data_IF_440379536524
#
_entry.id   IF_440379536524
#
_cell.length_a   1.000
_cell.length_b   1.000
_cell.length_c   1.000
_cell.angle_alpha   90.00
_cell.angle_beta   90.00
_cell.angle_gamma   90.00
#
_symmetry.space_group_name_H-M   'P 1'
#
loop_
_entity.id
_entity.type
_entity.pdbx_description
1 polymer ?
#
# COMPACT_ATOMS: atom_id res chain seq x y z
N UNK A 1 -99.18 -12.00 22.32
CA UNK A 1 -97.71 -11.72 21.09
C UNK A 1 -96.56 -11.48 21.84
N UNK A 2 -96.22 -12.42 22.93
CA UNK A 2 -94.86 -12.11 23.91
C UNK A 2 -94.19 -13.23 23.63
N UNK A 3 -94.21 -14.46 23.12
CA UNK A 3 -93.00 -15.82 22.85
C UNK A 3 -91.99 -14.74 21.89
N UNK A 4 -92.59 -14.46 21.01
CA UNK A 4 -92.06 -14.20 19.46
C UNK A 4 -90.31 -13.15 20.17
N UNK A 5 -90.34 -12.33 21.37
CA UNK A 5 -89.43 -11.84 21.14
C UNK A 5 -88.01 -11.81 22.26
N UNK A 6 -88.46 -12.65 23.30
CA UNK A 6 -87.60 -13.39 23.82
C UNK A 6 -86.36 -14.32 23.21
N UNK A 7 -86.70 -15.21 21.66
CA UNK A 7 -86.15 -16.23 20.77
C UNK A 7 -84.84 -14.77 20.59
N UNK A 8 -85.46 -14.06 19.73
CA UNK A 8 -84.56 -13.51 18.88
C UNK A 8 -83.55 -12.49 19.87
N UNK A 9 -83.49 -12.14 21.51
CA UNK A 9 -82.41 -11.40 22.07
C UNK A 9 -81.58 -12.30 22.04
N UNK A 10 -82.50 -13.77 22.65
CA UNK A 10 -80.86 -15.22 22.71
C UNK A 10 -80.04 -15.50 21.23
N UNK A 11 -80.65 -15.27 20.19
CA UNK A 11 -80.11 -15.34 19.21
C UNK A 11 -79.22 -14.08 18.94
N UNK A 12 -79.45 -13.33 19.08
CA UNK A 12 -78.33 -11.51 18.85
C UNK A 12 -77.50 -12.02 19.91
N UNK A 13 -77.69 -12.27 21.27
CA UNK A 13 -76.65 -12.51 22.19
C UNK A 13 -75.65 -13.65 22.37
N UNK A 14 -75.80 -14.69 21.58
CA UNK A 14 -74.74 -16.05 21.47
C UNK A 14 -74.37 -15.93 20.01
N UNK A 15 -74.59 -14.94 19.23
CA UNK A 15 -73.78 -14.74 17.81
C UNK A 15 -73.36 -13.91 18.20
N UNK A 16 -73.21 -12.63 19.27
CA UNK A 16 -72.12 -11.46 19.83
C UNK A 16 -71.25 -11.99 20.81
N UNK A 17 -71.86 -13.33 21.26
CA UNK A 17 -70.80 -14.17 21.93
C UNK A 17 -69.69 -14.45 21.08
N UNK A 18 -70.06 -15.31 20.12
CA UNK A 18 -69.62 -16.38 19.11
C UNK A 18 -68.58 -15.35 18.48
N UNK A 19 -68.89 -14.44 18.02
CA UNK A 19 -67.85 -12.88 17.20
C UNK A 19 -67.19 -12.60 18.14
N UNK A 20 -67.02 -12.30 19.25
CA UNK A 20 -66.19 -11.87 20.71
C UNK A 20 -65.11 -12.89 20.17
N UNK A 21 -65.55 -14.40 20.70
CA UNK A 21 -64.42 -15.72 20.84
C UNK A 21 -63.78 -15.71 19.40
N UNK A 22 -64.20 -15.63 18.32
CA UNK A 22 -63.67 -15.73 17.26
C UNK A 22 -62.74 -14.46 16.99
N UNK A 23 -62.98 -13.53 17.19
CA UNK A 23 -61.94 -12.02 17.56
C UNK A 23 -60.81 -12.05 18.11
N UNK A 24 -61.29 -12.50 20.17
CA UNK A 24 -60.51 -13.15 20.97
C UNK A 24 -59.57 -14.59 20.29
N UNK A 25 -59.82 -15.49 19.60
CA UNK A 25 -59.21 -16.60 18.66
C UNK A 25 -58.09 -16.16 17.75
N UNK A 26 -58.76 -15.21 16.92
CA UNK A 26 -58.28 -14.67 15.64
C UNK A 26 -57.20 -13.56 16.08
N UNK A 27 -57.33 -12.71 17.93
CA UNK A 27 -56.32 -11.72 18.23
C UNK A 27 -55.28 -12.58 18.87
N UNK A 28 -55.53 -14.21 19.29
CA UNK A 28 -54.45 -14.70 19.69
C UNK A 28 -53.79 -15.34 19.00
N UNK A 29 -54.06 -16.10 17.64
CA UNK A 29 -53.67 -16.74 16.69
C UNK A 29 -52.75 -15.73 15.71
N UNK A 30 -53.41 -14.35 15.86
CA UNK A 30 -52.58 -13.77 14.53
C UNK A 30 -51.18 -12.85 15.60
N UNK A 31 -51.22 -13.08 16.80
CA UNK A 31 -50.14 -12.14 17.37
C UNK A 31 -50.60 -11.00 17.52
N UNK A 32 -51.39 -10.24 17.15
CA UNK A 32 -51.98 -8.96 17.41
C UNK A 32 -51.39 -8.12 18.28
N UNK A 33 -51.33 -8.38 19.55
CA UNK A 33 -50.65 -8.54 21.19
C UNK A 33 -49.31 -8.61 21.10
N UNK A 34 -49.06 -9.65 20.28
CA UNK A 34 -47.47 -9.84 20.07
C UNK A 34 -46.90 -8.69 20.25
N UNK A 35 -46.92 -7.72 19.34
CA UNK A 35 -45.94 -5.97 19.04
C UNK A 35 -45.32 -5.20 20.28
N UNK A 36 -46.34 -5.85 21.51
CA UNK A 36 -46.36 -4.79 22.65
C UNK A 36 -45.86 -5.86 24.01
N UNK A 37 -45.29 -6.82 23.71
CA UNK A 37 -44.57 -7.32 24.95
C UNK A 37 -43.68 -6.30 25.58
N UNK A 38 -43.22 -5.72 26.87
CA UNK A 38 -42.37 -5.07 26.83
C UNK A 38 -41.28 -5.85 27.14
N UNK A 39 -41.18 -7.35 27.53
CA UNK A 39 -40.04 -8.06 27.06
C UNK A 39 -39.30 -7.89 25.96
N UNK A 40 -40.16 -8.10 24.84
CA UNK A 40 -39.87 -7.85 23.52
C UNK A 40 -38.64 -6.30 23.31
N UNK A 41 -39.53 -5.79 23.37
CA UNK A 41 -38.66 -4.31 23.56
C UNK A 41 -37.78 -3.41 24.65
N UNK A 42 -37.45 -4.45 25.56
CA UNK A 42 -36.42 -4.25 26.48
C UNK A 42 -34.99 -4.95 26.13
N UNK A 43 -35.43 -6.51 25.53
CA UNK A 43 -34.74 -7.44 24.72
C UNK A 43 -34.15 -6.96 23.12
N UNK A 44 -34.51 -5.87 22.82
CA UNK A 44 -34.49 -5.66 21.51
C UNK A 44 -33.70 -4.21 22.04
N UNK A 45 -33.95 -3.41 22.93
CA UNK A 45 -33.10 -2.36 23.19
C UNK A 45 -31.75 -2.90 23.87
N UNK A 46 -31.32 -4.13 24.42
CA UNK A 46 -30.43 -4.57 25.22
C UNK A 46 -29.46 -5.27 24.15
N UNK A 47 -29.82 -6.11 23.02
CA UNK A 47 -29.25 -6.36 21.97
C UNK A 47 -28.46 -5.52 21.13
N UNK A 48 -29.61 -3.80 20.97
CA UNK A 48 -29.10 -3.09 20.23
C UNK A 48 -28.03 -1.78 20.98
N UNK A 49 -27.84 -1.79 22.28
CA UNK A 49 -26.89 -1.48 23.10
C UNK A 49 -25.73 -2.43 23.10
N UNK A 50 -25.76 -3.85 23.33
CA UNK A 50 -24.29 -4.71 23.07
C UNK A 50 -23.52 -4.66 21.61
N UNK A 51 -24.65 -4.52 20.63
CA UNK A 51 -23.99 -3.84 19.42
C UNK A 51 -23.40 -3.08 19.24
N UNK A 52 -24.14 -2.04 19.66
CA UNK A 52 -23.50 -0.61 19.51
C UNK A 52 -22.07 -0.55 20.58
N UNK A 53 -22.33 -1.14 21.91
CA UNK A 53 -20.88 -1.23 22.67
C UNK A 53 -19.69 -2.35 22.03
N UNK A 54 -19.53 -3.53 21.05
CA UNK A 54 -19.26 -4.05 20.69
C UNK A 54 -18.53 -2.86 19.34
N UNK A 55 -19.20 -2.44 18.44
CA UNK A 55 -18.52 -1.81 17.40
C UNK A 55 -18.30 -0.56 18.24
N UNK A 56 -18.38 0.56 19.21
CA UNK A 56 -17.34 1.22 19.96
C UNK A 56 -16.03 0.59 19.82
N UNK A 57 -16.33 -1.17 20.87
CA UNK A 57 -14.39 -1.22 20.81
C UNK A 57 -13.81 -1.46 19.60
N UNK A 58 -14.81 -2.19 18.69
CA UNK A 58 -14.16 -2.15 17.72
C UNK A 58 -13.07 -0.91 16.90
N UNK A 59 -13.92 0.25 16.95
CA UNK A 59 -13.98 1.00 16.12
C UNK A 59 -12.40 1.92 17.28
N UNK A 60 -12.33 1.52 18.63
CA UNK A 60 -11.31 2.23 19.53
C UNK A 60 -10.16 0.84 19.23
N UNK A 61 -9.94 0.28 18.96
CA UNK A 61 -9.23 -1.26 18.90
C UNK A 61 -8.43 -0.89 17.46
N UNK A 62 -9.06 -0.52 16.70
CA UNK A 62 -8.64 0.24 15.13
C UNK A 62 -7.59 1.39 15.01
N UNK A 63 -8.24 2.38 15.91
CA UNK A 63 -7.71 3.31 15.72
C UNK A 63 -6.18 3.09 16.79
N UNK A 64 -6.53 2.77 17.58
CA UNK A 64 -4.96 2.29 18.20
C UNK A 64 -4.17 0.63 17.56
N UNK A 65 -4.22 0.55 16.81
CA UNK A 65 -3.86 -0.16 15.63
C UNK A 65 -3.19 0.45 14.37
N UNK A 66 -3.83 1.64 14.26
CA UNK A 66 -3.39 2.46 13.38
C UNK A 66 -2.16 3.63 14.05
N UNK A 67 -2.31 3.66 15.35
CA UNK A 67 -1.51 4.66 16.58
C UNK A 67 0.10 3.70 16.20
N UNK A 68 -0.25 2.17 16.57
CA UNK A 68 0.92 1.33 16.85
C UNK A 68 1.81 1.67 15.71
N UNK A 69 0.92 1.62 14.03
CA UNK A 69 1.27 1.36 12.89
C UNK A 69 2.08 2.96 12.75
N UNK A 70 1.81 3.72 12.81
CA UNK A 70 2.62 5.26 12.81
C UNK A 70 3.74 5.42 13.78
N UNK A 71 3.64 4.69 15.10
CA UNK A 71 5.00 5.05 15.58
C UNK A 71 5.97 3.32 15.09
N UNK A 72 5.54 2.38 14.60
CA UNK A 72 6.51 1.60 13.92
C UNK A 72 7.40 1.87 12.79
N UNK A 73 6.00 2.52 11.78
CA UNK A 73 6.50 2.77 10.41
C UNK A 73 7.81 3.71 10.77
N UNK A 74 7.72 5.12 11.67
CA UNK A 74 8.55 6.16 11.54
C UNK A 74 9.90 5.64 11.80
N UNK A 75 10.31 4.19 12.41
CA UNK A 75 11.21 3.90 13.23
C UNK A 75 11.90 2.86 11.79
N UNK A 76 10.75 2.46 11.20
CA UNK A 76 11.20 1.19 10.50
C UNK A 76 11.77 1.63 9.05
N UNK A 77 13.27 0.80 8.70
CA UNK A 77 14.06 0.79 7.69
C UNK A 77 15.22 1.45 8.09
N UNK A 78 15.02 2.67 9.22
CA UNK A 78 15.97 3.67 9.41
C UNK A 78 17.52 3.45 9.39
N UNK A 79 17.75 2.26 10.25
CA UNK A 79 18.91 1.63 9.80
C UNK A 79 19.58 1.31 8.54
N UNK A 80 18.93 0.87 7.75
CA UNK A 80 19.08 0.62 6.33
C UNK A 80 19.48 2.08 5.46
N UNK A 81 18.22 2.65 5.47
CA UNK A 81 18.18 4.11 5.23
C UNK A 81 19.40 4.66 5.67
N UNK A 82 20.15 4.94 7.19
CA UNK A 82 20.95 5.50 7.13
C UNK A 82 22.45 4.83 7.19
N UNK A 83 22.80 3.60 6.56
CA UNK A 83 23.68 2.91 5.85
C UNK A 83 23.70 3.15 4.83
N UNK A 84 22.57 3.19 3.56
CA UNK A 84 22.84 4.27 2.40
C UNK A 84 23.56 5.30 2.37
N UNK A 85 22.72 6.58 3.29
CA UNK A 85 23.70 7.66 3.33
C UNK A 85 24.80 7.63 3.82
N UNK A 86 25.86 6.54 4.83
CA UNK A 86 26.77 6.37 4.63
C UNK A 86 27.74 5.67 3.79
N UNK A 87 27.38 5.29 2.85
CA UNK A 87 27.81 4.84 1.64
C UNK A 87 27.45 5.75 0.55
N UNK A 88 26.89 6.82 0.79
CA UNK A 88 26.91 7.79 -0.66
C UNK A 88 28.62 8.06 -0.89
N UNK A 89 29.24 8.68 0.24
CA UNK A 89 30.53 10.02 0.09
C UNK A 89 31.42 8.44 -0.43
N UNK A 90 31.36 7.22 -0.61
CA UNK A 90 32.27 6.15 -1.11
C UNK A 90 31.68 6.34 -2.53
N UNK A 91 30.47 6.18 -3.14
CA UNK A 91 29.74 6.33 -3.99
C UNK A 91 30.28 7.52 -4.94
N UNK A 92 30.26 8.66 -4.47
CA UNK A 92 30.84 10.17 -5.25
C UNK A 92 32.13 10.51 -5.40
N UNK A 93 32.91 10.05 -4.23
CA UNK A 93 34.24 9.72 -4.93
C UNK A 93 35.17 8.37 -6.01
N UNK A 94 33.95 7.62 -6.18
CA UNK A 94 34.18 6.91 -7.19
C UNK A 94 33.74 7.68 -8.40
N UNK A 95 32.66 8.34 -8.37
CA UNK A 95 32.14 9.52 -9.68
C UNK A 95 33.14 10.69 -9.52
N UNK A 96 34.27 11.17 -8.75
CA UNK A 96 35.17 11.84 -8.69
C UNK A 96 36.34 11.00 -9.60
N UNK A 97 36.75 10.26 -9.88
CA UNK A 97 37.83 9.65 -11.01
C UNK A 97 37.32 9.55 -12.09
N UNK A 98 38.94 10.62 -12.29
CA UNK A 98 38.54 10.77 -13.92
C UNK A 98 38.61 9.69 -14.81
N UNK A 99 39.40 7.96 -14.02
CA UNK A 99 39.34 7.15 -15.31
C UNK A 99 37.68 6.26 -14.93
N UNK A 100 36.92 6.76 -14.11
CA UNK A 100 35.46 5.94 -13.88
C UNK A 100 34.86 7.02 -14.65
N UNK A 101 34.93 8.42 -14.83
CA UNK A 101 34.14 9.44 -15.63
C UNK A 101 34.31 9.29 -17.04
N UNK A 102 35.91 8.72 -17.52
CA UNK A 102 36.34 8.40 -18.74
C UNK A 102 35.63 7.78 -19.52
N UNK A 103 35.68 6.09 -18.71
CA UNK A 103 34.46 5.16 -18.84
C UNK A 103 33.13 5.23 -18.92
N UNK A 104 32.51 5.91 -18.22
CA UNK A 104 31.20 6.31 -17.99
C UNK A 104 30.60 7.18 -19.43
N UNK A 105 31.69 8.50 -19.88
CA UNK A 105 31.01 9.04 -20.78
C UNK A 105 31.82 8.32 -21.72
N UNK A 106 32.65 7.29 -22.40
CA UNK A 106 32.42 6.52 -23.51
C UNK A 106 31.00 5.24 -23.70
N UNK A 107 30.64 4.95 -22.38
CA UNK A 107 29.45 4.31 -22.29
C UNK A 107 28.25 5.14 -22.52
N UNK A 108 28.54 6.10 -22.24
CA UNK A 108 26.58 7.14 -22.83
C UNK A 108 27.35 7.56 -23.96
N UNK A 109 28.21 7.88 -24.73
CA UNK A 109 28.18 8.07 -26.20
C UNK A 109 28.35 6.42 -27.03
N UNK A 110 28.28 5.22 -26.48
CA UNK A 110 28.00 4.18 -27.39
C UNK A 110 26.48 4.15 -27.07
N UNK A 111 26.22 4.33 -25.80
CA UNK A 111 24.14 4.27 -25.65
C UNK A 111 23.38 5.04 -26.79
N UNK A 112 24.51 6.18 -27.28
CA UNK A 112 23.26 7.63 -27.74
C UNK A 112 23.55 6.90 -29.40
N UNK A 113 24.75 6.24 -29.87
CA UNK A 113 25.31 5.61 -31.00
C UNK A 113 24.52 4.16 -31.61
N UNK A 114 24.84 3.59 -30.47
CA UNK A 114 24.21 1.61 -30.74
C UNK A 114 23.21 1.68 -29.99
N UNK A 115 22.43 2.16 -29.25
CA UNK A 115 21.16 2.06 -28.34
C UNK A 115 21.44 1.31 -27.18
N UNK A 116 22.47 0.94 -26.91
CA UNK A 116 22.82 -0.07 -25.94
C UNK A 116 22.26 0.71 -24.72
N UNK A 117 22.16 0.08 -23.65
CA UNK A 117 21.74 0.36 -22.01
C UNK A 117 23.28 0.01 -21.13
N UNK A 118 24.72 0.29 -21.74
CA UNK A 118 25.70 -0.12 -21.03
C UNK A 118 25.87 0.89 -19.49
N UNK A 119 25.22 2.26 -20.00
CA UNK A 119 25.92 3.49 -18.92
C UNK A 119 24.86 2.83 -17.68
N UNK A 120 23.52 2.25 -18.38
CA UNK A 120 22.98 1.71 -17.06
C UNK A 120 23.14 0.77 -16.08
N UNK A 121 23.71 0.00 -17.27
CA UNK A 121 24.49 -1.36 -16.85
C UNK A 121 25.42 -0.79 -15.26
N UNK A 122 26.90 0.03 -15.89
CA UNK A 122 27.62 0.80 -14.92
C UNK A 122 27.45 1.22 -13.78
N UNK A 123 26.11 2.57 -14.16
CA UNK A 123 25.73 2.99 -12.82
C UNK A 123 25.04 1.78 -11.73
N UNK A 124 24.55 1.17 -11.86
CA UNK A 124 24.03 0.01 -11.50
C UNK A 124 24.95 -0.82 -10.67
N UNK A 125 25.85 -1.17 -11.42
CA UNK A 125 27.16 -2.01 -10.49
C UNK A 125 27.65 -1.37 -9.31
N UNK A 126 27.94 0.71 -9.47
CA UNK A 126 27.97 1.23 -8.36
C UNK A 126 27.22 1.43 -7.56
N UNK A 127 25.78 1.56 -7.94
CA UNK A 127 24.50 2.30 -6.96
C UNK A 127 23.79 0.98 -6.12
N UNK A 128 23.97 -0.70 -7.03
CA UNK A 128 23.13 -1.35 -6.64
C UNK A 128 23.24 -1.90 -4.99
N UNK A 129 24.75 -2.16 -4.86
CA UNK A 129 25.46 -2.98 -3.66
C UNK A 129 25.44 -1.49 -2.27
N UNK A 130 25.55 -0.31 -2.81
CA UNK A 130 25.66 0.53 -1.81
C UNK A 130 24.75 1.51 -1.14
N UNK A 131 23.73 1.45 -2.59
CA UNK A 131 22.66 2.44 -2.07
C UNK A 131 21.37 1.48 -2.32
N UNK A 132 20.83 1.22 -3.31
CA UNK A 132 19.58 0.98 -3.98
C UNK A 132 19.55 0.02 -2.72
N UNK A 133 19.85 -1.26 -2.71
CA UNK A 133 19.71 -2.78 -2.05
C UNK A 133 19.41 -2.33 -0.53
N UNK A 134 20.18 -1.36 -0.08
CA UNK A 134 19.79 -0.61 1.75
C UNK A 134 18.26 0.21 1.57
N UNK A 135 17.99 1.15 0.82
CA UNK A 135 16.67 1.52 0.53
C UNK A 135 15.81 0.42 0.20
N UNK A 136 16.02 -0.46 -0.70
CA UNK A 136 15.18 -1.36 -0.68
C UNK A 136 14.56 -2.45 0.74
N UNK A 137 15.80 -3.02 1.48
CA UNK A 137 15.61 -3.29 2.53
C UNK A 137 15.05 -2.14 3.45
N UNK A 138 15.32 -1.10 3.57
CA UNK A 138 14.87 -0.18 4.51
C UNK A 138 13.04 -0.26 3.97
N UNK A 139 12.78 -0.53 3.02
CA UNK A 139 11.09 -0.20 2.30
C UNK A 139 10.45 -1.66 2.98
N UNK A 140 11.20 -2.63 2.58
CA UNK A 140 10.53 -3.58 2.87
C UNK A 140 10.41 -3.73 4.53
N UNK A 141 11.46 -2.95 5.41
CA UNK A 141 10.66 -3.15 6.37
C UNK A 141 10.20 -2.43 6.87
N UNK A 142 9.17 -1.21 6.03
CA UNK A 142 8.05 -0.33 6.23
C UNK A 142 7.28 -1.59 5.69
N UNK A 143 7.27 -2.21 4.26
CA UNK A 143 6.22 -2.98 4.10
C UNK A 143 5.93 -4.34 5.23
N UNK A 144 6.83 -4.73 5.86
CA UNK A 144 6.21 -5.91 6.89
C UNK A 144 5.59 -5.44 7.68
N UNK A 145 5.73 -3.95 8.28
CA UNK A 145 5.33 -2.96 9.41
C UNK A 145 3.46 -3.14 8.85
N UNK A 146 3.62 -3.20 7.49
CA UNK A 146 2.49 -2.19 6.93
C UNK A 146 1.55 -3.89 6.82
N UNK A 147 1.95 -4.66 6.33
CA UNK A 147 1.27 -6.03 6.31
C UNK A 147 1.12 -6.48 8.05
N UNK A 148 2.09 -6.34 8.70
CA UNK A 148 1.56 -6.64 10.15
C UNK A 148 0.16 -6.18 10.60
N UNK A 149 0.00 -4.63 10.14
CA UNK A 149 -1.26 -4.00 10.38
C UNK A 149 -2.44 -4.16 9.77
N UNK A 150 -1.97 -4.64 8.40
CA UNK A 150 -3.36 -5.48 7.55
C UNK A 150 -3.83 -6.78 8.21
N UNK A 151 -2.89 -7.68 8.85
CA UNK A 151 -3.17 -8.76 9.27
C UNK A 151 -3.89 -8.68 10.79
N UNK A 152 -3.68 -7.84 11.27
CA UNK A 152 -4.20 -7.25 12.89
C UNK A 152 -5.93 -6.91 12.58
N UNK A 153 -5.73 -6.11 11.90
CA UNK A 153 -7.15 -5.61 11.03
C UNK A 153 -7.94 -6.50 10.66
N UNK A 154 -7.42 -7.41 9.84
CA UNK A 154 -8.16 -8.38 9.21
C UNK A 154 -8.73 -9.59 10.82
N UNK A 155 -7.72 -9.71 11.62
CA UNK A 155 -8.06 -10.70 12.86
C UNK A 155 -9.18 -9.69 13.80
N UNK A 156 -8.99 -8.77 13.89
CA UNK A 156 -9.88 -8.06 14.72
C UNK A 156 -10.87 -7.57 13.99
N UNK A 157 -11.54 -7.53 12.88
CA UNK A 157 -12.86 -7.66 12.12
C UNK A 157 -13.07 -9.10 12.17
N UNK A 158 -12.61 -10.27 12.28
CA UNK A 158 -13.34 -11.67 12.82
C UNK A 158 -13.70 -11.80 13.59
N UNK A 159 -12.86 -11.27 14.42
CA UNK A 159 -12.86 -11.38 16.34
C UNK A 159 -14.35 -10.43 16.29
N UNK A 160 -14.49 -9.30 15.78
CA UNK A 160 -15.77 -8.35 15.81
C UNK A 160 -16.97 -9.31 15.08
N UNK A 161 -17.16 -9.82 14.15
CA UNK A 161 -17.93 -11.07 13.61
C UNK A 161 -18.20 -11.95 14.50
N UNK A 162 -17.37 -12.38 14.97
CA UNK A 162 -17.60 -13.78 16.03
C UNK A 162 -18.51 -13.14 17.31
N UNK A 163 -18.13 -12.35 17.33
CA UNK A 163 -18.94 -11.53 18.92
C UNK A 163 -20.00 -11.31 18.30
N UNK A 164 -20.69 -10.51 16.92
CA UNK A 164 -21.94 -10.31 16.76
C UNK A 164 -22.59 -11.62 16.50
N UNK A 165 -22.12 -12.42 15.98
CA UNK A 165 -22.68 -13.67 15.54
C UNK A 165 -23.11 -14.40 16.89
N UNK A 166 -21.79 -14.08 18.20
CA UNK A 166 -22.60 -14.72 19.59
C UNK A 166 -24.09 -13.85 19.94
N UNK A 167 -23.91 -12.47 20.03
CA UNK A 167 -24.96 -11.30 20.74
C UNK A 167 -26.33 -12.04 19.82
N UNK A 168 -26.46 -12.04 18.79
CA UNK A 168 -27.24 -12.80 17.88
C UNK A 168 -28.26 -13.82 17.88
N UNK A 169 -26.88 -15.03 18.03
CA UNK A 169 -27.14 -16.06 18.13
C UNK A 169 -27.98 -16.25 19.33
N UNK A 170 -27.52 -15.88 20.46
CA UNK A 170 -28.24 -15.91 21.79
C UNK A 170 -29.78 -15.23 21.82
N UNK A 171 -30.50 -14.81 20.83
CA UNK A 171 -31.57 -14.12 20.83
C UNK A 171 -32.32 -14.81 19.76
N UNK A 172 -33.55 -15.13 20.21
CA UNK A 172 -34.79 -16.15 19.73
C UNK A 172 -35.34 -15.09 18.78
N UNK A 173 -34.86 -14.07 18.22
CA UNK A 173 -35.77 -13.00 17.63
C UNK A 173 -35.16 -12.76 16.22
N UNK A 174 -34.12 -13.66 15.79
CA UNK A 174 -33.55 -13.60 14.28
C UNK A 174 -35.02 -14.76 13.77
N UNK A 175 -35.21 -16.09 14.36
CA UNK A 175 -35.87 -17.16 13.48
C UNK A 175 -36.60 -16.88 12.24
N UNK A 176 -36.46 -15.40 11.24
CA UNK A 176 -37.04 -15.33 10.31
C UNK A 176 -36.13 -14.95 9.19
N UNK A 177 -34.75 -14.40 9.62
CA UNK A 177 -34.07 -13.45 8.85
C UNK A 177 -32.65 -13.84 8.20
N UNK A 178 -32.54 -15.20 8.13
CA UNK A 178 -30.93 -15.90 8.12
C UNK A 178 -30.59 -15.78 6.86
N UNK A 179 -31.62 -14.89 5.68
CA UNK A 179 -31.01 -14.58 4.16
C UNK A 179 -30.03 -13.40 4.68
N UNK A 180 -30.53 -12.23 5.06
CA UNK A 180 -30.15 -11.15 5.50
C UNK A 180 -28.96 -11.27 6.51
N UNK A 181 -28.72 -11.95 7.16
CA UNK A 181 -27.34 -12.58 8.10
C UNK A 181 -26.40 -13.12 7.40
N UNK A 182 -26.97 -13.82 6.06
CA UNK A 182 -25.95 -14.70 5.61
C UNK A 182 -25.14 -13.92 4.58
N UNK A 183 -26.24 -12.85 3.69
CA UNK A 183 -25.88 -11.90 2.53
C UNK A 183 -24.85 -11.18 3.36
N UNK A 184 -25.53 -10.36 4.85
CA UNK A 184 -24.39 -9.78 5.30
C UNK A 184 -22.99 -10.36 5.69
N UNK A 185 -22.89 -11.65 5.91
CA UNK A 185 -21.54 -12.17 6.64
C UNK A 185 -20.78 -12.30 4.94
N UNK A 186 -21.22 -12.63 4.32
CA UNK A 186 -21.01 -12.55 2.67
C UNK A 186 -20.58 -11.76 1.77
N UNK A 187 -20.88 -10.82 2.04
CA UNK A 187 -20.09 -9.21 1.54
C UNK A 187 -19.13 -8.39 2.28
N UNK A 188 -19.45 -9.20 4.01
CA UNK A 188 -17.90 -8.82 4.90
C UNK A 188 -16.87 -9.79 4.00
N UNK A 189 -16.83 -10.86 4.03
CA UNK A 189 -16.45 -11.88 3.36
C UNK A 189 -15.29 -11.44 1.91
N UNK A 190 -16.28 -10.71 0.98
CA UNK A 190 -16.44 -10.37 -0.32
C UNK A 190 -14.95 -9.27 0.05
N UNK A 191 -15.15 -8.25 0.88
CA UNK A 191 -14.77 -7.18 1.57
C UNK A 191 -13.43 -7.14 1.64
N UNK A 192 -12.94 -8.06 2.69
CA UNK A 192 -11.78 -8.50 3.18
C UNK A 192 -10.93 -9.38 2.10
N UNK A 193 -11.49 -10.14 0.98
CA UNK A 193 -10.61 -10.96 0.05
C UNK A 193 -10.21 -9.46 -0.69
N UNK A 194 -11.22 -8.61 -1.02
CA UNK A 194 -10.94 -7.25 -2.05
C UNK A 194 -10.06 -6.35 -1.84
N UNK A 195 -9.51 -6.20 -0.20
CA UNK A 195 -8.79 -5.38 0.55
C UNK A 195 -7.47 -6.07 0.38
N UNK A 196 -8.04 -7.28 1.08
CA UNK A 196 -6.04 -8.23 0.73
C UNK A 196 -5.70 -8.54 -0.77
N UNK A 197 -6.34 -8.38 -1.71
CA UNK A 197 -5.97 -8.83 -3.02
C UNK A 197 -5.46 -7.12 -3.64
N UNK A 198 -6.16 -6.07 -3.16
CA UNK A 198 -5.80 -4.46 -3.10
C UNK A 198 -4.48 -3.99 -2.58
N UNK A 199 -4.55 -4.37 -1.59
CA UNK A 199 -3.15 -4.43 -0.45
C UNK A 199 -2.31 -4.93 -1.10
N UNK A 200 -1.92 -6.35 -1.83
CA UNK A 200 -1.18 -7.36 -1.93
C UNK A 200 -0.55 -6.48 -3.36
N UNK A 201 -1.93 -5.89 -4.06
CA UNK A 201 -1.11 -5.30 -5.57
C UNK A 201 0.02 -4.15 -5.34
N UNK A 202 -0.63 -3.02 -4.74
CA UNK A 202 -0.59 -1.99 -3.65
C UNK A 202 0.83 -1.73 -3.10
N UNK A 203 0.69 -2.86 -2.33
CA UNK A 203 2.07 -2.83 -1.74
C UNK A 203 3.38 -3.60 -2.48
N UNK A 204 3.05 -4.07 -3.80
CA UNK A 204 3.85 -4.52 -5.13
C UNK A 204 4.36 -3.24 -5.69
N UNK A 205 3.26 -2.26 -5.72
CA UNK A 205 3.44 -0.70 -6.26
C UNK A 205 4.68 -0.20 -5.34
N UNK A 206 4.57 -0.34 -3.79
CA UNK A 206 5.46 -0.01 -2.96
C UNK A 206 6.87 -0.55 -3.29
N UNK A 207 7.20 -1.45 -3.88
CA UNK A 207 8.26 -2.45 -3.72
C UNK A 207 8.98 -2.32 -4.55
N UNK A 208 9.43 -1.21 -5.52
CA UNK A 208 10.80 -1.41 -6.13
C UNK A 208 11.00 -1.12 -7.14
N UNK A 209 10.39 -1.77 -8.15
CA UNK A 209 10.34 -1.98 -9.22
C UNK A 209 11.09 -0.84 -10.38
N UNK A 210 10.40 0.35 -9.51
CA UNK A 210 10.89 1.95 -9.99
C UNK A 210 11.80 2.81 -9.50
N UNK A 211 12.46 1.73 -8.19
CA UNK A 211 13.21 2.81 -7.55
C UNK A 211 15.18 2.72 -7.85
N UNK A 212 15.12 1.73 -8.17
CA UNK A 212 16.34 1.44 -9.41
C UNK A 212 16.46 2.10 -10.75
N UNK A 213 15.10 2.29 -11.62
CA UNK A 213 15.07 3.25 -12.53
C UNK A 213 15.49 4.42 -12.34
N UNK A 214 14.78 5.76 -11.11
CA UNK A 214 14.82 6.37 -10.58
C UNK A 214 15.54 6.90 -9.86
N UNK A 215 16.67 6.29 -9.59
CA UNK A 215 18.35 6.35 -8.92
C UNK A 215 19.41 6.54 -10.21
N UNK A 216 19.05 5.25 -10.87
CA UNK A 216 19.68 5.38 -12.50
C UNK A 216 19.36 6.76 -13.05
N UNK A 217 17.98 6.70 -13.57
CA UNK A 217 17.77 7.78 -14.85
C UNK A 217 18.10 9.24 -14.06
N UNK A 218 17.74 9.61 -12.59
CA UNK A 218 18.71 11.06 -12.08
C UNK A 218 20.07 10.87 -12.19
N UNK A 219 20.97 9.75 -11.65
CA UNK A 219 22.37 9.59 -11.93
C UNK A 219 22.38 9.98 -13.29
N UNK A 220 22.40 9.21 -14.07
CA UNK A 220 22.26 9.24 -15.95
C UNK A 220 21.77 11.08 -16.48
N UNK A 221 20.83 11.70 -15.61
CA UNK A 221 20.85 13.54 -16.33
C UNK A 221 21.77 13.85 -15.73
N UNK A 222 22.57 13.81 -14.53
CA UNK A 222 23.44 14.50 -13.30
C UNK A 222 24.40 14.30 -14.51
N UNK A 223 25.05 13.02 -14.64
CA UNK A 223 26.12 12.47 -15.52
C UNK A 223 26.00 13.08 -17.11
N UNK A 224 24.84 13.18 -17.65
CA UNK A 224 24.57 13.63 -18.99
C UNK A 224 24.73 15.43 -18.95
N UNK A 225 24.43 16.03 -17.83
CA UNK A 225 24.48 17.30 -17.71
C UNK A 225 25.80 17.55 -17.82
N UNK A 226 26.51 16.81 -17.08
CA UNK A 226 28.09 16.97 -16.78
C UNK A 226 28.79 16.71 -18.11
N UNK A 227 28.91 15.80 -18.68
CA UNK A 227 29.51 15.27 -19.68
C UNK A 227 29.05 15.69 -21.28
N UNK A 228 27.88 16.40 -21.32
CA UNK A 228 27.34 16.73 -22.52
C UNK A 228 28.05 17.22 -23.90
N UNK A 229 29.01 17.77 -23.51
CA UNK A 229 30.14 18.51 -24.73
C UNK A 229 30.67 17.28 -25.11
N UNK A 230 31.37 16.94 -23.65
CA UNK A 230 32.11 15.32 -24.05
C UNK A 230 31.90 14.44 -24.93
N UNK A 231 29.86 14.21 -24.96
CA UNK A 231 29.39 13.28 -25.32
C UNK A 231 29.18 13.49 -26.71
N UNK A 232 28.62 15.30 -27.10
CA UNK A 232 28.08 15.13 -28.47
C UNK A 232 29.86 15.03 -28.99
N UNK A 233 31.19 15.72 -28.43
CA UNK A 233 32.31 15.50 -29.63
C UNK A 233 32.60 14.00 -29.63
N UNK A 234 32.81 12.83 -28.63
CA UNK A 234 32.83 12.06 -29.39
C UNK A 234 31.79 10.80 -30.08
N UNK A 235 30.44 11.55 -30.18
CA UNK A 235 29.70 11.21 -31.09
C UNK A 235 29.85 11.31 -32.13
N UNK A 236 30.52 12.95 -32.23
CA UNK A 236 31.11 13.41 -33.75
C UNK A 236 32.00 13.03 -34.38
N UNK A 237 32.94 12.29 -33.73
CA UNK A 237 34.17 11.71 -34.03
C UNK A 237 33.92 10.03 -34.04
N UNK A 238 34.72 10.07 -35.31
CA UNK A 238 34.56 8.57 -35.70
C UNK A 238 35.18 7.87 -35.16
N UNK A 239 35.93 8.37 -34.15
CA UNK A 239 36.50 7.32 -33.05
C UNK A 239 35.51 5.87 -32.00
N UNK A 240 34.90 6.82 -31.99
CA UNK A 240 33.51 5.72 -31.12
C UNK A 240 33.52 4.55 -32.11
N UNK A 241 33.70 4.61 -33.23
CA UNK A 241 33.22 3.01 -33.99
C UNK A 241 34.04 2.20 -34.15
N UNK A 242 36.05 3.00 -33.85
CA UNK A 242 37.20 2.31 -33.87
C UNK A 242 36.82 1.22 -32.42
N UNK A 243 36.92 2.52 -31.66
CA UNK A 243 36.19 2.15 -30.13
C UNK A 243 35.65 0.74 -29.52
N UNK A 244 34.11 0.90 -30.16
CA UNK A 244 33.39 -0.09 -30.16
C UNK A 244 33.35 -1.48 -30.60
N UNK A 245 34.13 -1.80 -31.64
CA UNK A 245 34.94 -2.55 -32.59
C UNK A 245 35.53 -3.44 -31.53
N UNK A 246 36.46 -2.46 -30.74
CA UNK A 246 37.62 -3.17 -29.74
C UNK A 246 37.40 -3.69 -28.65
N UNK A 247 36.07 -3.31 -27.75
CA UNK A 247 35.39 -3.21 -26.59
C UNK A 247 34.65 -4.37 -26.56
N UNK A 248 34.06 -5.46 -27.72
CA UNK A 248 33.33 -6.10 -27.76
C UNK A 248 33.79 -7.67 -28.41
N UNK A 249 35.13 -7.58 -28.62
CA UNK A 249 35.70 -8.69 -28.87
C UNK A 249 36.91 -9.40 -27.47
N UNK A 250 37.01 -10.58 -28.32
CA UNK A 250 37.89 -11.47 -27.24
C UNK A 250 39.41 -10.79 -27.06
N UNK A 251 40.07 -9.86 -26.04
CA UNK A 251 40.95 -9.13 -25.86
C UNK A 251 42.66 -10.34 -26.05
N UNK A 252 43.16 -9.62 -27.07
CA UNK A 252 44.54 -9.64 -27.12
C UNK A 252 45.34 -8.56 -26.34
N UNK A 253 46.02 -8.79 -25.32
CA UNK A 253 47.22 -7.79 -24.60
C UNK A 253 47.15 -6.88 -24.34
N UNK A 254 47.43 -5.87 -25.69
CA UNK A 254 47.78 -5.06 -26.84
C UNK A 254 46.67 -4.00 -26.80
N UNK A 255 44.99 -4.38 -26.61
CA UNK A 255 43.92 -3.50 -26.75
C UNK A 255 43.63 -2.40 -25.85
N UNK A 256 44.45 -3.01 -24.44
CA UNK A 256 44.26 -2.44 -23.03
C UNK A 256 44.94 -1.04 -22.90
N UNK A 257 46.08 -1.06 -23.96
CA UNK A 257 46.73 0.14 -23.84
C UNK A 257 46.28 0.99 -25.01
N UNK A 258 45.92 0.51 -26.07
CA UNK A 258 44.92 1.70 -27.20
C UNK A 258 43.57 1.98 -26.40
N UNK A 259 42.68 1.52 -25.57
CA UNK A 259 41.59 2.05 -24.93
C UNK A 259 41.99 2.83 -23.66
N UNK A 260 42.99 2.38 -22.90
CA UNK A 260 43.46 3.20 -22.36
C UNK A 260 43.71 4.72 -22.63
N UNK A 261 44.46 4.60 -23.85
CA UNK A 261 45.08 5.53 -24.50
C UNK A 261 44.02 6.62 -25.18
N UNK A 262 42.67 5.84 -25.69
CA UNK A 262 41.62 6.15 -26.10
C UNK A 262 40.66 7.28 -24.89
N UNK A 263 40.70 6.54 -23.81
CA UNK A 263 39.92 7.49 -22.71
C UNK A 263 41.27 8.55 -22.12
N UNK A 264 42.55 8.22 -22.16
CA UNK A 264 43.48 9.35 -21.92
C UNK A 264 43.60 10.32 -23.30
N UNK A 265 43.01 10.21 -24.19
CA UNK A 265 43.30 10.94 -25.43
C UNK A 265 41.89 11.70 -25.85
N UNK A 266 40.48 11.91 -24.59
CA UNK A 266 39.64 12.28 -23.96
C UNK A 266 40.69 13.79 -24.26
N UNK A 267 40.80 15.20 -24.83
CA UNK A 267 41.05 16.16 -24.64
C UNK A 267 40.74 16.92 -23.70
N UNK A 268 40.22 16.50 -22.63
CA UNK A 268 39.41 17.10 -21.27
C UNK A 268 39.77 18.63 -21.17
N UNK A 269 39.06 19.54 -21.66
CA UNK A 269 39.16 21.09 -21.13
C UNK A 269 39.85 21.04 -19.69
N UNK A 270 40.36 22.24 -19.38
CA UNK A 270 40.27 22.30 -17.62
C UNK A 270 38.77 22.53 -17.44
N UNK A 271 38.31 23.30 -17.80
CA UNK A 271 36.56 23.33 -17.72
C UNK A 271 35.80 21.81 -17.32
N UNK A 272 35.80 21.09 -18.38
CA UNK A 272 35.28 19.40 -18.21
C UNK A 272 36.01 19.04 -16.91
N UNK A 273 37.41 18.86 -16.58
CA UNK A 273 38.21 18.74 -15.61
C UNK A 273 37.66 19.19 -14.13
N UNK A 274 37.62 20.50 -14.18
CA UNK A 274 36.98 21.07 -12.92
C UNK A 274 35.77 20.23 -12.69
N UNK A 275 34.61 20.33 -14.07
CA UNK A 275 33.27 19.72 -13.67
C UNK A 275 32.86 18.31 -12.99
N UNK A 276 34.15 17.91 -13.25
CA UNK A 276 34.06 16.58 -13.23
C UNK A 276 35.01 15.65 -12.11
N UNK A 277 35.89 16.76 -11.38
CA UNK A 277 36.31 16.29 -10.01
C UNK A 277 36.14 17.30 -8.97
N UNK A 278 35.04 18.30 -9.24
CA UNK A 278 34.93 19.31 -8.09
C UNK A 278 33.22 19.55 -8.17
N UNK A 279 32.63 19.69 -9.48
CA UNK A 279 31.39 20.05 -9.51
C UNK A 279 30.71 18.73 -9.42
N UNK A 280 30.57 17.57 -9.87
CA UNK A 280 29.87 16.65 -10.42
C UNK A 280 29.63 15.64 -8.78
N UNK A 281 30.59 15.27 -8.19
CA UNK A 281 30.67 14.15 -7.30
C UNK A 281 29.86 15.41 -5.56
N UNK A 282 29.57 16.26 -5.94
CA UNK A 282 28.95 17.36 -5.13
C UNK A 282 27.35 17.35 -5.01
N UNK A 283 27.26 17.12 -6.45
CA UNK A 283 25.83 17.53 -7.22
C UNK A 283 25.39 16.51 -7.17
N UNK A 284 26.16 14.86 -7.30
CA UNK A 284 25.26 13.64 -7.38
C UNK A 284 25.76 13.08 -5.66
N UNK A 285 26.08 13.53 -4.91
CA UNK A 285 25.68 13.41 -3.52
C UNK A 285 24.77 14.45 -3.01
N UNK A 286 25.09 15.35 -3.03
CA UNK A 286 23.90 16.28 -2.49
C UNK A 286 22.00 15.54 -3.16
N UNK A 287 22.12 14.92 -4.22
CA UNK A 287 21.15 14.42 -5.59
C UNK A 287 20.53 13.15 -4.72
N UNK A 288 21.66 12.06 -4.65
CA UNK A 288 21.69 10.58 -3.76
C UNK A 288 21.21 11.08 -2.28
N UNK A 289 21.44 12.05 -1.62
CA UNK A 289 20.80 12.13 0.05
C UNK A 289 19.67 12.15 -0.34
N UNK A 290 19.33 13.59 -1.49
CA UNK A 290 17.92 13.92 -1.36
C UNK A 290 16.89 12.58 -1.99
N UNK A 291 17.61 11.83 -2.63
CA UNK A 291 16.44 10.61 -3.48
C UNK A 291 16.31 9.75 -2.10
N UNK A 292 17.90 9.46 -1.23
CA UNK A 292 17.57 8.29 -0.02
C UNK A 292 16.79 8.79 0.86
N UNK A 293 16.75 10.53 1.47
CA UNK A 293 15.57 11.00 2.32
C UNK A 293 14.29 11.34 1.60
N UNK A 294 14.05 11.80 0.18
CA UNK A 294 12.64 11.76 -0.23
C UNK A 294 12.28 10.09 -0.29
N UNK A 295 12.97 9.32 -0.45
CA UNK A 295 12.39 7.73 -0.59
C UNK A 295 11.74 7.01 0.42
N UNK A 296 12.13 7.27 1.76
CA UNK A 296 12.07 7.14 3.23
C UNK A 296 10.54 7.91 3.45
N UNK A 297 10.71 8.98 3.11
CA UNK A 297 9.48 9.79 3.37
C UNK A 297 8.74 9.74 2.71
N UNK A 298 8.73 9.06 1.16
CA UNK A 298 7.73 8.94 0.37
C UNK A 298 6.94 7.45 0.84
N UNK A 299 7.70 6.79 0.99
CA UNK A 299 7.52 5.08 1.62
C UNK A 299 6.74 5.10 2.96
N UNK A 300 7.08 5.49 4.03
CA UNK A 300 6.67 5.91 4.53
C UNK A 300 5.11 6.96 4.95
N UNK A 301 4.94 7.85 4.21
CA UNK A 301 3.55 8.26 3.50
C UNK A 301 2.87 7.86 3.19
N UNK A 302 3.26 6.82 1.94
CA UNK A 302 2.20 6.14 1.15
C UNK A 302 1.85 4.90 2.28
N UNK A 303 2.48 4.17 2.90
CA UNK A 303 2.15 3.16 3.22
C UNK A 303 1.22 3.74 4.68
N UNK A 304 1.36 4.65 5.33
CA UNK A 304 0.26 5.64 6.13
C UNK A 304 -1.00 5.78 5.67
N UNK A 305 -0.83 6.68 4.57
CA UNK A 305 -2.08 6.89 3.39
C UNK A 305 -2.86 5.88 3.01
N UNK A 306 -1.99 4.99 2.74
CA UNK A 306 -3.18 3.30 2.38
C UNK A 306 -3.84 2.62 3.77
N UNK A 307 -3.16 2.63 4.70
CA UNK A 307 -3.34 1.91 5.98
C UNK A 307 -4.82 3.14 6.62
N UNK A 308 -4.71 4.50 6.61
CA UNK A 308 -5.72 5.23 6.73
C UNK A 308 -7.07 5.66 5.86
N UNK A 309 -6.66 5.12 4.41
CA UNK A 309 -7.73 4.89 3.74
C UNK A 309 -8.15 3.16 3.77
N UNK A 310 -7.51 2.34 3.90
CA UNK A 310 -7.99 0.87 4.05
C UNK A 310 -8.84 0.99 5.50
N UNK A 311 -8.61 1.66 6.74
CA UNK A 311 -9.52 1.57 7.93
C UNK A 311 -10.60 2.32 8.20
N UNK A 312 -10.48 3.67 7.24
CA UNK A 312 -12.02 4.19 7.08
C UNK A 312 -12.82 3.59 6.32
N UNK A 313 -12.19 2.63 5.32
CA UNK A 313 -13.38 1.44 4.50
C UNK A 313 -14.11 0.98 5.89
N UNK A 314 -13.24 0.21 6.53
CA UNK A 314 -13.60 -0.70 7.80
C UNK A 314 -14.00 -0.40 8.38
N UNK A 315 -14.37 1.01 8.94
CA UNK A 315 -14.75 1.94 9.89
C UNK A 315 -16.43 2.44 9.10
N UNK A 316 -16.45 2.47 7.72
CA UNK A 316 -17.49 2.80 7.24
C UNK A 316 -18.34 1.64 7.08
N UNK A 317 -17.61 0.41 6.84
CA UNK A 317 -18.79 -0.96 6.55
C UNK A 317 -19.25 -1.30 8.07
N UNK A 318 -18.55 -1.34 9.25
CA UNK A 318 -19.30 -0.97 10.53
C UNK A 318 -20.34 -0.22 11.07
N UNK A 319 -19.82 0.99 10.70
CA UNK A 319 -20.98 2.16 11.07
C UNK A 319 -22.35 1.68 9.98
N UNK A 320 -22.77 1.34 8.62
CA UNK A 320 -23.44 0.51 8.02
C UNK A 320 -24.45 -0.60 8.96
N UNK A 321 -23.67 -0.96 9.11
CA UNK A 321 -24.14 -2.60 10.25
C UNK A 321 -25.14 -1.62 11.48
N UNK A 322 -24.53 -0.85 12.14
CA UNK A 322 -25.47 0.44 13.36
C UNK A 322 -26.03 0.34 12.90
N UNK A 323 -25.97 1.35 11.79
CA UNK A 323 -27.33 2.11 11.63
C UNK A 323 -28.70 1.29 11.05
N UNK A 324 -28.54 0.49 9.97
CA UNK A 324 -29.89 -0.94 8.93
C UNK A 324 -30.12 -1.27 10.57
N UNK A 325 -29.57 -1.57 11.84
CA UNK A 325 -30.17 -2.04 12.99
C UNK A 325 -31.45 -1.68 14.11
#
# INVERSE_FOLDING_TARGET
MEKTNRTKIYFIGIGLIIILLLIADFSAKRGLFGCFSPKLQVQKMALKYEIRRETKRYLERNQRLLADLEKKVAQAGSGNFEQARKNIPAVSRQFSSITWNGKLCYKMAKDRLCKSNDTQTALNEVLQPGIIRHCENGNLAIRNELENFLLRLAENENQFHARLALCTGNSSFFEGKDAARHQFLLDCSKLSEKLKADAVNRTLVIAGAGLEIVFLRTTIQMAGTAFRHIIVRLAATGSTAAICAAADGPFPVGDAIGAAIGIGSLVWCAYDLYQISQVMPKEVHAGLMNMVRDYQDNSRKQALDFAKKTLAEYQAAAGQITKNM
#
